data_IF_138849222816
#
_entry.id   IF_138849222816
#
_cell.length_a   1.000
_cell.length_b   1.000
_cell.length_c   1.000
_cell.angle_alpha   90.00
_cell.angle_beta   90.00
_cell.angle_gamma   90.00
#
_symmetry.space_group_name_H-M   'P 1'
#
loop_
_entity.id
_entity.type
_entity.pdbx_description
1 polymer ?
#
# COMPACT_ATOMS: atom_id res chain seq x y z
N UNK A 1 3.77 -15.69 -16.21
CA UNK A 1 5.03 -15.10 -15.71
C UNK A 1 4.43 -13.77 -14.99
N UNK A 2 2.91 -13.23 -15.44
CA UNK A 2 1.96 -12.39 -15.53
C UNK A 2 1.76 -13.13 -13.85
N UNK A 3 1.29 -14.26 -13.57
CA UNK A 3 0.09 -14.36 -12.19
C UNK A 3 0.87 -14.58 -11.05
N UNK A 4 2.36 -14.99 -11.60
CA UNK A 4 3.59 -14.92 -10.12
C UNK A 4 3.76 -13.69 -9.81
N UNK A 5 3.90 -12.20 -10.35
CA UNK A 5 4.22 -10.81 -10.48
C UNK A 5 2.95 -10.49 -9.42
N UNK A 6 1.46 -10.91 -9.62
CA UNK A 6 0.69 -10.87 -9.19
C UNK A 6 0.10 -11.37 -7.56
N UNK A 7 0.92 -12.33 -7.37
CA UNK A 7 0.55 -13.10 -6.20
C UNK A 7 1.89 -12.11 -5.08
N UNK A 8 2.48 -11.76 -5.47
CA UNK A 8 4.08 -10.85 -4.79
C UNK A 8 2.95 -9.64 -4.49
N UNK A 9 2.55 -9.03 -5.55
CA UNK A 9 1.58 -7.18 -5.04
C UNK A 9 0.67 -7.91 -4.17
N UNK A 10 -0.19 -8.72 -4.02
CA UNK A 10 -1.31 -9.13 -2.90
C UNK A 10 -0.64 -9.55 -1.60
N UNK A 11 0.38 -10.35 -1.42
CA UNK A 11 1.03 -10.40 -0.53
C UNK A 11 1.65 -9.34 0.28
N UNK A 12 2.23 -8.22 -0.69
CA UNK A 12 2.89 -7.30 -0.05
C UNK A 12 1.59 -5.82 0.36
N UNK A 13 0.17 -5.95 -0.13
CA UNK A 13 -0.70 -5.14 -0.23
C UNK A 13 -1.13 -5.63 1.59
N UNK A 14 -1.28 -7.48 1.65
CA UNK A 14 -1.26 -7.46 2.89
C UNK A 14 -0.73 -7.39 3.98
N UNK A 15 0.81 -7.32 3.69
CA UNK A 15 1.97 -7.24 5.19
C UNK A 15 1.55 -5.73 5.12
N UNK A 16 1.47 -4.49 3.68
CA UNK A 16 1.02 -3.51 4.43
C UNK A 16 -0.10 -2.89 5.46
N UNK A 17 -1.39 -3.70 4.92
CA UNK A 17 -2.73 -3.80 5.76
C UNK A 17 -2.17 -4.13 6.87
N UNK A 18 -1.74 -5.48 7.29
CA UNK A 18 -1.39 -5.78 8.67
C UNK A 18 -0.41 -5.20 9.17
N UNK A 19 0.69 -4.69 9.05
CA UNK A 19 1.56 -3.34 9.40
C UNK A 19 1.30 -2.82 10.01
N UNK A 20 0.19 -1.74 9.21
CA UNK A 20 -0.45 -0.80 9.69
C UNK A 20 -1.15 -0.58 10.91
N UNK A 21 -1.92 -2.33 10.91
CA UNK A 21 -2.92 -2.31 12.07
C UNK A 21 -2.06 -3.07 13.50
N UNK A 22 -0.74 -3.04 12.69
CA UNK A 22 0.05 -3.57 13.91
C UNK A 22 0.36 -2.76 14.41
N UNK A 23 0.69 -1.92 13.55
CA UNK A 23 1.49 -0.08 14.07
C UNK A 23 0.21 0.88 14.97
N UNK A 24 -0.63 0.41 14.40
CA UNK A 24 -2.25 1.12 15.03
C UNK A 24 -2.13 0.75 16.16
N UNK A 25 -2.17 -0.51 16.95
CA UNK A 25 -2.28 -1.33 18.41
C UNK A 25 -0.93 -1.08 18.91
N UNK A 26 -0.07 -1.00 18.47
CA UNK A 26 1.38 -0.48 19.80
C UNK A 26 1.54 0.53 19.98
N UNK A 27 0.60 1.63 19.32
CA UNK A 27 0.71 2.78 19.58
C UNK A 27 -0.49 2.81 20.71
N UNK A 28 -1.25 2.11 21.23
CA UNK A 28 -1.82 2.00 22.45
C UNK A 28 -3.83 2.37 21.18
N UNK A 29 -3.63 2.05 20.16
CA UNK A 29 -5.04 2.29 19.12
C UNK A 29 -6.10 1.18 19.70
N UNK A 30 -7.62 2.00 20.05
CA UNK A 30 -8.28 1.25 20.39
C UNK A 30 -8.98 0.40 19.17
N UNK A 31 -9.32 -0.94 19.02
CA UNK A 31 -9.64 -1.12 17.76
C UNK A 31 -11.45 -1.02 18.51
N UNK A 32 -12.30 -0.09 17.31
CA UNK A 32 -13.43 0.77 17.22
C UNK A 32 -14.15 0.41 15.96
N UNK A 33 -15.22 0.61 15.65
CA UNK A 33 -16.06 1.21 14.60
C UNK A 33 -15.70 2.08 13.70
N UNK A 34 -14.69 2.93 13.80
CA UNK A 34 -14.05 3.95 13.36
C UNK A 34 -12.89 3.34 12.83
N UNK A 35 -11.76 2.88 13.56
CA UNK A 35 -10.74 1.84 13.40
C UNK A 35 -9.99 1.57 11.92
N UNK A 36 -11.56 1.36 11.16
CA UNK A 36 -11.40 0.67 9.72
C UNK A 36 -11.22 1.96 9.44
N UNK A 37 -12.07 2.94 9.31
CA UNK A 37 -11.59 4.42 8.20
C UNK A 37 -10.11 4.73 8.59
N UNK A 38 -9.63 4.67 9.62
CA UNK A 38 -8.75 5.13 10.10
C UNK A 38 -7.38 4.57 9.46
N UNK A 39 -7.71 3.48 9.34
CA UNK A 39 -5.96 2.59 9.01
C UNK A 39 -5.95 2.11 7.35
N UNK A 40 -7.33 3.05 6.87
CA UNK A 40 -7.20 3.32 5.48
C UNK A 40 -6.14 3.94 4.89
N UNK A 41 -5.83 5.51 5.69
CA UNK A 41 -4.69 6.32 5.76
C UNK A 41 -3.69 5.68 5.47
N UNK A 42 -3.35 4.80 6.75
CA UNK A 42 -1.65 4.82 6.59
C UNK A 42 -1.57 3.16 5.02
N UNK A 43 -2.40 3.08 5.09
CA UNK A 43 -2.38 2.32 3.78
C UNK A 43 -2.49 2.73 2.29
N UNK A 44 -2.96 3.85 2.23
CA UNK A 44 -2.48 4.47 1.13
C UNK A 44 -1.19 5.33 1.27
N UNK A 45 -1.39 5.93 1.81
CA UNK A 45 0.41 6.09 2.55
C UNK A 45 1.23 5.35 1.95
N UNK A 46 1.42 4.12 2.57
CA UNK A 46 2.32 3.22 2.02
C UNK A 46 2.43 3.07 0.81
N UNK A 47 1.10 2.77 -0.29
CA UNK A 47 1.01 2.31 -1.07
C UNK A 47 1.79 3.57 -1.94
N UNK A 48 1.38 4.73 -1.84
CA UNK A 48 2.10 5.87 -2.24
C UNK A 48 3.74 6.18 -2.27
N UNK A 49 4.28 5.72 -1.10
CA UNK A 49 5.76 5.40 -0.79
C UNK A 49 5.87 3.98 -2.04
N UNK A 50 5.40 3.27 -2.16
CA UNK A 50 6.26 1.94 -2.61
C UNK A 50 6.06 2.27 -4.51
N UNK A 51 5.09 3.08 -4.88
CA UNK A 51 4.91 3.94 -6.04
C UNK A 51 5.97 4.66 -6.47
N UNK A 52 6.25 5.53 -5.55
CA UNK A 52 7.75 6.35 -5.84
C UNK A 52 8.73 5.86 -5.23
N UNK A 53 9.36 4.68 -4.98
CA UNK A 53 10.02 4.22 -4.74
C UNK A 53 10.30 3.00 -5.67
N UNK A 54 9.11 2.58 -7.04
CA UNK A 54 9.21 1.79 -7.69
C UNK A 54 9.94 3.28 -8.82
N UNK A 55 9.28 3.96 -9.32
CA UNK A 55 10.09 5.18 -9.97
C UNK A 55 11.46 5.37 -9.65
N UNK A 56 11.76 6.05 -8.74
CA UNK A 56 13.37 5.94 -8.43
C UNK A 56 14.30 4.93 -8.63
N UNK A 57 13.31 3.57 -8.38
CA UNK A 57 14.27 2.30 -8.89
C UNK A 57 14.12 2.46 -10.25
N UNK A 58 13.47 2.66 -11.34
CA UNK A 58 13.57 2.65 -12.57
C UNK A 58 14.26 3.91 -12.97
N UNK A 59 14.50 4.90 -12.23
CA UNK A 59 15.60 6.00 -12.88
C UNK A 59 16.68 5.41 -12.30
N UNK A 60 17.25 4.76 -11.09
CA UNK A 60 18.43 4.33 -11.08
C UNK A 60 19.33 3.59 -12.22
N UNK A 61 17.78 2.45 -12.82
CA UNK A 61 17.81 1.05 -13.78
C UNK A 61 18.53 1.90 -15.22
N UNK A 62 17.92 3.04 -15.41
CA UNK A 62 18.12 4.23 -16.73
C UNK A 62 19.46 4.80 -16.56
N UNK A 63 20.16 4.81 -15.61
CA UNK A 63 21.25 5.61 -15.13
C UNK A 63 20.82 7.42 -15.53
N UNK A 64 19.60 7.78 -14.69
CA UNK A 64 19.31 8.87 -15.03
C UNK A 64 19.32 8.90 -13.06
N UNK A 65 20.02 10.57 -12.83
CA UNK A 65 19.41 11.16 -11.48
C UNK A 65 19.12 10.86 -11.36
N UNK A 66 18.78 10.59 -10.28
CA UNK A 66 17.69 11.08 -8.67
C UNK A 66 17.70 12.29 -8.36
N UNK A 67 16.54 13.33 -9.53
CA UNK A 67 16.46 14.75 -9.28
C UNK A 67 14.45 14.69 -8.91
N UNK A 68 14.29 15.49 -8.53
CA UNK A 68 12.53 15.94 -8.48
C UNK A 68 12.41 16.20 -10.11
N UNK A 69 13.13 16.92 -10.43
CA UNK A 69 12.68 17.44 -12.25
C UNK A 69 12.78 15.88 -12.75
N UNK A 70 13.13 15.42 -12.74
CA UNK A 70 13.56 13.69 -13.28
C UNK A 70 12.35 12.82 -13.10
N UNK A 71 11.91 12.93 -11.57
CA UNK A 71 10.79 11.88 -11.35
C UNK A 71 9.53 12.55 -11.67
N UNK A 72 9.44 14.47 -12.00
CA UNK A 72 8.31 14.83 -12.41
C UNK A 72 8.17 14.52 -14.10
N UNK A 73 9.10 14.37 -14.31
CA UNK A 73 9.30 14.27 -16.30
C UNK A 73 8.90 13.03 -16.58
N UNK A 74 9.42 11.75 -15.65
CA UNK A 74 9.02 10.34 -15.90
C UNK A 74 7.19 10.09 -15.33
N UNK A 75 6.43 11.37 -14.49
CA UNK A 75 5.11 11.03 -14.51
C UNK A 75 4.19 12.31 -16.04
N UNK A 76 5.11 12.91 -16.31
CA UNK A 76 4.86 13.81 -17.55
C UNK A 76 4.57 13.12 -18.78
N UNK A 77 4.81 12.01 -18.86
CA UNK A 77 5.47 11.51 -20.39
C UNK A 77 4.28 10.34 -20.46
N UNK A 78 3.16 10.58 -21.15
CA UNK A 78 2.02 9.71 -21.23
C UNK A 78 1.88 8.23 -21.35
N UNK A 79 2.85 7.77 -22.02
CA UNK A 79 3.05 5.93 -21.96
C UNK A 79 3.94 5.56 -20.18
N UNK A 80 4.64 6.62 -19.60
CA UNK A 80 4.58 6.21 -18.29
C UNK A 80 3.50 6.46 -17.38
N UNK A 81 2.95 7.32 -17.77
CA UNK A 81 1.77 8.10 -17.08
C UNK A 81 0.22 7.01 -16.55
N UNK A 82 0.07 6.03 -18.53
CA UNK A 82 -0.89 4.79 -18.38
C UNK A 82 -0.27 3.57 -17.37
N UNK A 83 1.08 3.70 -17.39
CA UNK A 83 1.77 2.26 -16.62
C UNK A 83 1.38 2.66 -15.19
N UNK A 84 1.52 3.88 -14.96
CA UNK A 84 1.63 4.40 -13.27
C UNK A 84 -0.11 4.21 -13.02
N UNK A 85 -0.70 5.10 -13.46
CA UNK A 85 -2.07 4.36 -13.26
C UNK A 85 -3.08 3.21 -13.45
N UNK A 86 -2.06 2.51 -13.89
CA UNK A 86 -2.14 0.94 -14.05
C UNK A 86 -1.90 0.27 -12.69
N UNK A 87 -0.78 0.20 -12.55
CA UNK A 87 0.02 -0.14 -11.54
C UNK A 87 -0.51 0.12 -9.96
N UNK A 88 -0.96 1.57 -10.32
CA UNK A 88 -1.56 2.55 -9.33
C UNK A 88 -2.84 1.53 -8.91
N UNK A 89 -3.99 1.25 -9.98
CA UNK A 89 -5.49 0.82 -9.70
C UNK A 89 -5.00 -0.77 -9.66
N UNK A 90 -3.91 -1.60 -9.58
CA UNK A 90 -4.09 -2.51 -9.42
C UNK A 90 -3.58 -3.00 -7.86
N UNK A 91 -2.33 -1.38 -7.56
CA UNK A 91 -2.16 -1.51 -5.90
C UNK A 91 -3.54 -1.84 -4.81
N UNK A 92 -4.45 -0.23 -5.67
CA UNK A 92 -5.57 -0.42 -4.78
C UNK A 92 -6.64 -1.31 -5.27
N UNK A 93 -6.40 -2.53 -5.34
CA UNK A 93 -7.28 -3.88 -5.73
C UNK A 93 -6.54 -4.50 -4.74
N UNK A 94 -5.42 -4.79 -4.81
CA UNK A 94 -4.45 -5.38 -4.15
C UNK A 94 -4.38 -5.17 -2.42
N UNK A 95 -4.25 -4.03 -2.17
CA UNK A 95 -4.71 -3.20 -0.96
C UNK A 95 -6.37 -3.56 -0.26
N UNK A 96 -6.98 -3.08 -0.86
CA UNK A 96 -8.48 -3.36 -0.64
C UNK A 96 -8.50 -4.90 -0.14
N UNK A 97 -7.73 -5.90 -1.22
CA UNK A 97 -8.34 -7.16 -1.00
C UNK A 97 -7.15 -7.57 0.41
N UNK A 98 -6.04 -7.08 0.33
CA UNK A 98 -5.27 -7.51 2.11
C UNK A 98 -6.08 -6.68 3.12
N UNK A 99 -6.76 -5.52 3.03
CA UNK A 99 -7.83 -4.90 3.96
C UNK A 99 -8.87 -5.56 4.36
N UNK A 100 -9.52 -6.74 3.26
CA UNK A 100 -10.78 -7.26 3.44
C UNK A 100 -10.26 -8.51 4.21
N UNK A 101 -9.41 -9.09 4.11
CA UNK A 101 -8.77 -9.91 5.12
C UNK A 101 -8.33 -9.30 6.69
N UNK A 102 -8.23 -8.41 6.67
CA UNK A 102 -7.69 -7.65 7.82
C UNK A 102 -9.08 -7.35 8.64
N UNK A 103 -10.04 -6.91 8.29
CA UNK A 103 -11.93 -6.55 8.34
C UNK A 103 -11.64 -7.85 9.31
N UNK A 104 -11.58 -9.56 9.15
CA UNK A 104 -11.74 -10.28 10.05
C UNK A 104 -11.49 -10.52 11.52
N UNK A 105 -9.97 -10.09 11.31
CA UNK A 105 -8.74 -10.06 12.13
C UNK A 105 -9.20 -8.78 13.41
N UNK A 106 -9.52 -7.80 12.79
CA UNK A 106 -10.00 -6.50 13.60
C UNK A 106 -11.56 -7.08 14.11
N UNK A 107 -12.39 -7.58 13.43
CA UNK A 107 -13.98 -8.18 14.25
C UNK A 107 -13.38 -9.14 15.30
N UNK A 108 -12.76 -9.99 15.01
CA UNK A 108 -11.82 -10.95 16.15
C UNK A 108 -11.53 -10.02 17.13
N UNK A 109 -10.65 -9.39 17.41
CA UNK A 109 -10.23 -8.46 18.24
C UNK A 109 -10.89 -7.80 19.02
N UNK A 110 -12.01 -7.13 18.09
CA UNK A 110 -13.15 -6.27 18.51
C UNK A 110 -13.97 -7.32 19.80
N UNK A 111 -14.38 -8.75 19.35
CA UNK A 111 -15.30 -9.61 20.48
C UNK A 111 -14.38 -10.01 21.82
N UNK A 112 -13.14 -10.33 21.11
CA UNK A 112 -12.57 -11.08 22.14
C UNK A 112 -11.67 -9.66 23.13
N UNK A 113 -12.59 -8.73 23.27
CA UNK A 113 -12.18 -7.37 24.25
C UNK A 113 -10.41 -7.38 24.57
N UNK A 114 -9.66 -7.67 23.31
CA UNK A 114 -8.22 -7.48 23.36
C UNK A 114 -7.82 -6.37 23.32
N UNK A 115 -7.36 -5.76 24.62
CA UNK A 115 -7.24 -4.12 25.28
C UNK A 115 -8.51 -3.62 25.86
N UNK A 116 -8.31 -4.63 27.27
CA UNK A 116 -8.39 -3.74 28.46
C UNK A 116 -6.96 -3.73 28.86
#
# INVERSE_FOLDING_TARGET
MLAIIWGYAAVFGMLICYGAYQGYKLFGGVVTRLSKYLLIIPCLLALLIAHILVVIIMLYQADVSITLDNIMLVYSLSETRKIALQDLGIGILFVGLGYFSLLGKMKLDYLQGVYR
#
